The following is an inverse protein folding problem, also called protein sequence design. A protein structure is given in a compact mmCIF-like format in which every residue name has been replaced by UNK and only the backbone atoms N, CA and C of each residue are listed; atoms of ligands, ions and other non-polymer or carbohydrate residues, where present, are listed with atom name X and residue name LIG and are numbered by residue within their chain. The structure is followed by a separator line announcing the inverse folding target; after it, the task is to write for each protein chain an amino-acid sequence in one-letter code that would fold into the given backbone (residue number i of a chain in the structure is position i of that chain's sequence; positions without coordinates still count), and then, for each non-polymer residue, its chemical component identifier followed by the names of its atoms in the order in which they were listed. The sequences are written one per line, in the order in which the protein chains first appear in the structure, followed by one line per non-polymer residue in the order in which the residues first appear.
data_IF_071944033654
#
_entry.id   IF_071944033654
#
_cell.length_a   1.000
_cell.length_b   1.000
_cell.length_c   1.000
_cell.angle_alpha   90.00
_cell.angle_beta   90.00
_cell.angle_gamma   90.00
#
_symmetry.space_group_name_H-M   'P 1'
#
loop_
_entity.id
_entity.type
_entity.pdbx_description
1 polymer ?
#
# COMPACT_ATOMS: atom_id res chain seq x y z
N UNK A 1 -18.93 30.52 12.54
CA UNK A 1 -19.84 29.12 11.69
C UNK A 1 -18.91 29.35 10.46
N UNK A 2 -18.61 30.78 9.89
CA UNK A 2 -17.57 31.19 8.66
C UNK A 2 -16.01 30.49 8.03
N UNK A 3 -15.47 30.19 9.40
CA UNK A 3 -14.20 29.71 9.59
C UNK A 3 -14.15 28.09 9.55
N UNK A 4 -14.94 27.23 9.81
CA UNK A 4 -15.54 26.16 9.65
C UNK A 4 -15.38 25.26 8.52
N UNK A 5 -16.70 26.18 8.01
CA UNK A 5 -17.34 25.91 6.59
C UNK A 5 -16.11 26.03 5.73
N UNK A 6 -15.25 26.72 5.82
CA UNK A 6 -13.65 27.82 4.74
C UNK A 6 -12.77 26.72 4.88
N UNK A 7 -12.82 26.14 6.29
CA UNK A 7 -11.60 25.00 6.29
C UNK A 7 -11.97 23.69 5.47
N UNK A 8 -13.48 23.45 5.88
CA UNK A 8 -14.08 21.97 5.33
C UNK A 8 -13.66 21.93 3.84
N UNK A 9 -14.21 23.20 3.04
CA UNK A 9 -13.98 23.71 1.66
C UNK A 9 -12.83 23.49 1.42
N UNK A 10 -11.55 24.07 2.15
CA UNK A 10 -10.16 23.59 1.53
C UNK A 10 -9.85 22.43 1.90
N UNK A 11 -10.23 21.47 3.00
CA UNK A 11 -10.15 19.83 2.76
C UNK A 11 -10.62 19.33 1.52
N UNK A 12 -12.06 19.52 1.61
CA UNK A 12 -12.69 19.16 0.37
C UNK A 12 -12.18 19.33 -1.27
N UNK A 13 -11.17 20.41 -1.55
CA UNK A 13 -10.57 20.77 -2.39
C UNK A 13 -9.25 20.03 -2.68
N UNK A 14 -8.72 20.15 -1.46
CA UNK A 14 -7.55 18.60 -1.21
C UNK A 14 -8.15 17.23 -1.52
N UNK A 15 -9.06 17.06 -1.09
CA UNK A 15 -9.38 15.72 -1.32
C UNK A 15 -9.52 15.34 -3.10
N UNK A 16 -10.32 16.07 -3.33
CA UNK A 16 -10.90 16.27 -4.48
C UNK A 16 -9.35 16.45 -5.32
N UNK A 17 -8.52 17.15 -5.24
CA UNK A 17 -7.53 16.89 -6.37
C UNK A 17 -6.53 15.14 -6.06
N UNK A 18 -6.56 15.42 -4.46
CA UNK A 18 -5.42 13.99 -4.50
C UNK A 18 -6.29 12.83 -5.49
N UNK A 19 -7.89 13.06 -5.17
CA UNK A 19 -8.56 11.69 -5.66
C UNK A 19 -8.33 12.01 -7.91
N UNK A 20 -8.22 13.12 -8.29
CA UNK A 20 -7.88 13.13 -9.66
C UNK A 20 -6.52 12.68 -10.00
N UNK A 21 -5.57 13.23 -9.23
CA UNK A 21 -4.42 12.66 -8.87
C UNK A 21 -4.00 10.85 -9.31
N UNK A 22 -4.80 10.74 -8.08
CA UNK A 22 -4.71 8.91 -8.14
C UNK A 22 -5.22 8.28 -9.68
N UNK A 23 -6.29 8.83 -9.67
CA UNK A 23 -7.29 8.45 -11.14
C UNK A 23 -6.74 8.29 -12.27
N UNK A 24 -5.51 9.80 -12.46
CA UNK A 24 -4.70 9.80 -13.67
C UNK A 24 -3.68 8.92 -13.72
N UNK A 25 -3.40 8.78 -12.31
CA UNK A 25 -1.95 7.72 -12.15
C UNK A 25 -2.84 6.32 -12.79
N UNK A 26 -3.78 5.87 -11.99
CA UNK A 26 -4.27 4.64 -12.15
C UNK A 26 -4.66 4.28 -13.92
N UNK A 27 -5.43 5.41 -14.53
CA UNK A 27 -5.43 5.40 -15.78
C UNK A 27 -4.13 5.41 -16.67
N UNK A 28 -2.90 5.62 -16.24
CA UNK A 28 -1.83 5.48 -16.73
C UNK A 28 -1.05 4.53 -17.01
N UNK A 29 -1.50 3.19 -16.11
CA UNK A 29 -0.84 2.30 -15.34
C UNK A 29 -1.35 1.35 -17.28
N UNK A 30 -0.42 0.53 -17.63
CA UNK A 30 -0.74 -0.36 -18.90
C UNK A 30 -1.62 -1.09 -17.93
N UNK A 31 -2.80 -1.78 -19.21
CA UNK A 31 -3.38 -2.80 -19.15
C UNK A 31 -2.61 -4.51 -18.75
N UNK A 32 -3.56 -5.28 -17.77
CA UNK A 32 -2.36 -6.11 -16.92
C UNK A 32 -1.99 -7.40 -18.20
N UNK A 33 -2.95 -7.43 -19.07
CA UNK A 33 -3.17 -8.09 -20.28
C UNK A 33 -1.83 -7.76 -21.42
N UNK A 34 -1.56 -6.60 -21.44
CA UNK A 34 -0.22 -5.59 -22.41
C UNK A 34 0.90 -6.03 -21.71
N UNK A 35 1.00 -6.52 -20.13
CA UNK A 35 2.31 -6.24 -19.62
C UNK A 35 2.77 -8.14 -19.83
N UNK A 36 4.19 -7.77 -20.09
CA UNK A 36 4.33 -9.77 -20.60
C UNK A 36 5.13 -9.41 -19.11
N UNK A 37 5.56 -11.15 -18.74
CA UNK A 37 6.01 -11.72 -17.55
C UNK A 37 6.95 -11.35 -16.75
N UNK A 38 7.97 -10.72 -17.40
CA UNK A 38 9.31 -10.03 -17.32
C UNK A 38 9.07 -8.72 -16.68
N UNK A 39 8.07 -7.73 -17.44
CA UNK A 39 7.30 -6.86 -16.80
C UNK A 39 6.63 -6.58 -15.82
N UNK A 40 5.42 -7.86 -15.61
CA UNK A 40 4.96 -8.23 -13.85
C UNK A 40 6.23 -8.39 -12.91
N UNK A 41 7.02 -9.17 -13.21
CA UNK A 41 8.12 -9.54 -12.47
C UNK A 41 8.83 -8.47 -11.69
N UNK A 42 9.35 -7.73 -12.91
CA UNK A 42 10.08 -6.40 -12.36
C UNK A 42 9.14 -5.61 -11.38
N UNK A 43 7.52 -5.33 -12.20
CA UNK A 43 7.19 -4.11 -10.74
C UNK A 43 6.85 -5.00 -9.96
N UNK A 44 6.75 -6.11 -9.33
CA UNK A 44 6.49 -6.59 -8.04
C UNK A 44 7.91 -6.44 -7.49
N UNK A 45 8.54 -7.05 -7.90
CA UNK A 45 9.99 -6.48 -7.43
C UNK A 45 10.27 -5.37 -7.00
N UNK A 46 10.19 -4.22 -7.79
CA UNK A 46 10.45 -3.10 -7.49
C UNK A 46 9.37 -2.66 -6.30
N UNK A 47 8.29 -2.72 -6.45
CA UNK A 47 7.05 -2.18 -5.52
C UNK A 47 7.34 -2.89 -4.09
N UNK A 48 7.90 -4.05 -3.55
CA UNK A 48 8.22 -5.17 -2.98
C UNK A 48 9.62 -4.27 -2.16
N UNK A 49 10.38 -4.16 -2.52
CA UNK A 49 12.14 -3.33 -2.64
C UNK A 49 11.46 -1.95 -2.17
N UNK A 50 10.65 -0.92 -2.66
CA UNK A 50 10.13 0.07 -1.87
C UNK A 50 9.68 -0.24 -0.61
N UNK A 51 8.78 -0.88 -0.76
CA UNK A 51 7.41 -0.88 0.56
C UNK A 51 8.01 -1.85 1.85
N UNK A 52 8.84 -2.72 1.32
CA UNK A 52 8.60 -3.67 2.35
C UNK A 52 9.04 -3.05 3.66
N UNK A 53 10.45 -2.61 3.22
CA UNK A 53 11.17 -1.54 4.32
C UNK A 53 11.11 -0.31 4.60
N UNK A 54 10.08 0.53 3.72
CA UNK A 54 9.80 1.50 4.24
C UNK A 54 8.54 2.59 4.23
N UNK A 55 7.60 1.41 4.68
CA UNK A 55 6.33 2.50 4.82
C UNK A 55 6.01 2.23 6.43
N UNK A 56 6.25 1.92 7.10
CA UNK A 56 6.65 1.87 8.46
C UNK A 56 7.25 3.05 9.02
N UNK A 57 8.46 2.97 8.23
CA UNK A 57 9.66 4.41 8.58
C UNK A 57 8.78 5.95 7.84
N UNK A 58 8.50 5.45 6.98
CA UNK A 58 8.06 6.77 6.15
C UNK A 58 6.24 7.28 7.31
N UNK A 59 5.60 6.10 7.66
CA UNK A 59 4.28 6.71 8.65
C UNK A 59 4.46 6.86 10.34
N UNK A 60 6.44 6.84 10.52
CA UNK A 60 6.73 7.20 11.44
C UNK A 60 7.43 8.32 11.65
N UNK A 61 7.73 8.98 10.40
CA UNK A 61 8.00 10.30 9.87
C UNK A 61 6.78 11.16 9.77
N UNK A 62 5.66 10.73 9.36
CA UNK A 62 4.26 12.05 9.45
C UNK A 62 4.24 11.62 10.99
N UNK A 63 3.85 10.78 11.95
CA UNK A 63 3.87 10.90 13.54
C UNK A 63 4.95 11.62 13.95
N UNK A 64 6.11 12.02 13.81
CA UNK A 64 6.68 12.77 14.44
C UNK A 64 6.77 14.20 13.77
N UNK A 65 6.32 14.37 12.43
CA UNK A 65 5.87 15.63 12.06
C UNK A 65 5.16 16.44 12.40
N UNK A 66 3.67 15.56 12.41
CA UNK A 66 2.56 16.07 12.94
C UNK A 66 2.08 16.97 14.46
N UNK A 67 1.93 17.68 14.40
CA UNK A 67 1.63 18.46 16.16
C UNK A 67 0.23 18.22 16.45
N UNK A 68 -0.46 17.50 15.71
CA UNK A 68 -1.97 17.46 16.30
C UNK A 68 -2.65 15.92 16.87
N UNK A 69 -2.68 15.98 17.69
CA UNK A 69 -3.35 14.73 18.32
C UNK A 69 -4.46 14.11 17.52
N UNK A 70 -5.08 14.24 16.70
CA UNK A 70 -6.01 13.75 16.32
C UNK A 70 -5.04 13.14 14.72
N UNK A 71 -4.28 14.17 14.18
CA UNK A 71 -3.53 13.00 13.13
C UNK A 71 -2.52 11.96 13.64
N UNK A 72 -2.07 12.08 14.86
CA UNK A 72 -1.34 11.31 15.37
C UNK A 72 -2.11 10.26 15.91
N UNK A 73 -3.27 10.33 16.31
CA UNK A 73 -4.02 9.19 16.76
C UNK A 73 -4.49 8.05 15.26
N UNK A 74 -4.43 8.52 13.99
CA UNK A 74 -4.82 8.24 13.00
C UNK A 74 -3.68 7.76 12.11
N UNK A 75 -2.61 8.12 12.38
CA UNK A 75 -1.14 7.76 12.26
C UNK A 75 -1.04 6.52 12.81
N UNK A 76 -0.86 6.24 14.19
CA UNK A 76 -1.02 5.36 15.11
C UNK A 76 -2.17 4.31 14.91
N UNK A 77 -3.14 4.49 14.50
CA UNK A 77 -4.11 3.60 13.94
C UNK A 77 -3.25 2.52 12.39
N UNK A 78 -2.75 3.01 11.68
CA UNK A 78 -2.63 3.06 10.31
C UNK A 78 -1.16 2.11 11.07
N UNK A 79 -0.30 2.36 11.78
CA UNK A 79 1.37 1.85 12.21
C UNK A 79 0.40 0.62 13.08
N UNK A 80 -0.21 0.57 13.70
CA UNK A 80 -0.88 -0.75 14.27
C UNK A 80 -1.24 -1.34 13.34
N UNK A 81 -2.11 -1.41 12.56
CA UNK A 81 -2.64 -2.44 11.47
C UNK A 81 -1.27 -3.06 10.82
N UNK A 82 -0.38 -2.05 10.18
CA UNK A 82 1.15 -2.44 9.36
C UNK A 82 1.77 -3.46 10.29
N UNK A 83 1.69 -3.05 11.86
CA UNK A 83 2.57 -3.80 12.27
C UNK A 83 1.82 -5.53 12.76
N UNK A 84 0.70 -5.27 13.00
CA UNK A 84 -0.15 -6.29 13.89
C UNK A 84 -0.47 -7.28 12.97
N UNK A 85 -0.74 -7.07 11.65
CA UNK A 85 -0.89 -7.83 10.50
C UNK A 85 0.15 -7.98 9.41
N UNK A 86 1.38 -7.48 9.73
CA UNK A 86 2.68 -8.06 9.44
C UNK A 86 2.54 -7.54 7.86
N UNK A 87 2.15 -6.66 7.34
CA UNK A 87 2.35 -6.07 6.08
C UNK A 87 3.32 -6.20 5.59
N UNK A 88 4.66 -5.84 6.08
CA UNK A 88 6.72 -5.75 5.02
C UNK A 88 6.43 -7.56 4.91
N UNK A 89 6.29 -8.91 5.56
CA UNK A 89 6.12 -9.96 5.67
C UNK A 89 4.76 -10.43 4.57
N UNK A 90 3.79 -9.59 4.34
CA UNK A 90 2.44 -10.16 3.67
C UNK A 90 3.03 -10.04 2.07
N UNK A 91 3.69 -8.66 2.07
CA UNK A 91 4.47 -8.31 0.80
C UNK A 91 5.56 -9.24 0.18
N UNK A 92 6.48 -9.62 1.51
CA UNK A 92 7.45 -10.46 0.95
C UNK A 92 6.87 -11.71 0.45
N UNK A 93 6.09 -12.54 0.92
CA UNK A 93 5.62 -13.56 0.89
C UNK A 93 4.67 -13.89 -0.47
N UNK A 94 4.23 -12.24 -1.05
CA UNK A 94 3.11 -12.17 -2.32
C UNK A 94 4.29 -12.48 -3.31
N UNK A 95 5.75 -11.68 -3.07
CA UNK A 95 6.45 -11.69 -3.80
C UNK A 95 7.29 -12.68 -4.14
N UNK A 96 7.51 -13.70 -3.23
CA UNK A 96 7.89 -14.94 -2.89
C UNK A 96 7.23 -16.25 -3.91
N UNK A 97 5.75 -15.59 -3.61
CA UNK A 97 5.02 -16.81 -4.31
C UNK A 97 4.73 -16.13 -5.51
N UNK A 98 5.28 -14.88 -6.29
CA UNK A 98 5.10 -14.36 -7.90
C UNK A 98 6.45 -15.10 -8.06
N UNK A 99 7.56 -15.46 -7.62
CA UNK A 99 8.28 -15.45 -8.47
C UNK A 99 9.44 -14.17 -8.52
N UNK A 100 8.81 -13.02 -7.54
CA UNK A 100 9.47 -11.87 -7.76
C UNK A 100 9.98 -11.37 -6.44
N UNK A 101 11.25 -12.38 -6.06
CA UNK A 101 12.11 -11.56 -5.09
C UNK A 101 12.77 -10.83 -5.71
N UNK A 102 12.98 -9.05 -4.77
CA UNK A 102 14.02 -7.93 -5.31
C UNK A 102 14.96 -9.01 -5.73
N UNK A 103 16.14 -8.02 -6.43
CA UNK A 103 17.41 -8.51 -7.36
C UNK A 103 17.88 -6.89 -6.51
N UNK A 104 19.73 -7.04 -6.46
CA UNK A 104 19.88 -5.76 -6.31
C UNK A 104 19.90 -4.63 -7.78
N UNK A 105 19.33 -4.96 -9.21
CA UNK A 105 19.12 -4.76 -10.22
C UNK A 105 17.85 -3.60 -10.10
N UNK A 106 16.51 -4.64 -9.10
CA UNK A 106 15.45 -3.91 -9.20
C UNK A 106 15.72 -3.37 -7.65
N UNK A 107 16.65 -3.04 -6.61
CA UNK A 107 16.68 -2.16 -5.78
C UNK A 107 17.26 -1.53 -6.20
N UNK A 108 18.19 -0.83 -7.13
CA UNK A 108 19.29 -0.15 -7.78
C UNK A 108 18.45 0.70 -8.58
N UNK A 109 17.09 0.18 -9.37
CA UNK A 109 16.31 0.57 -10.02
C UNK A 109 15.22 1.48 -9.95
N UNK A 110 14.96 1.71 -8.56
CA UNK A 110 14.02 2.37 -7.85
C UNK A 110 14.92 3.57 -6.67
N UNK A 111 16.11 2.63 -6.30
CA UNK A 111 17.23 3.71 -5.69
C UNK A 111 16.86 5.10 -5.21
N UNK A 112 17.34 5.56 -6.31
CA UNK A 112 17.06 7.30 -6.56
C UNK A 112 16.08 7.76 -6.44
N UNK A 113 15.23 7.08 -6.31
CA UNK A 113 13.40 7.80 -6.53
C UNK A 113 12.78 7.59 -4.78
N UNK A 114 13.39 6.38 -4.36
CA UNK A 114 13.15 6.32 -2.85
C UNK A 114 14.23 6.91 -1.60
N UNK A 115 15.29 6.93 -2.79
CA UNK A 115 16.05 7.85 -1.37
C UNK A 115 15.56 9.93 -1.50
N UNK A 116 15.23 10.06 -2.58
CA UNK A 116 14.41 11.85 -2.77
C UNK A 116 13.07 11.28 -1.64
N UNK A 117 11.79 10.28 -1.57
CA UNK A 117 11.24 10.25 -0.36
C UNK A 117 11.55 9.86 0.25
N UNK A 118 12.93 9.61 1.08
CA UNK A 118 13.59 9.32 2.28
C UNK A 118 13.97 11.34 2.70
N UNK A 119 14.29 11.39 2.16
CA UNK A 119 14.66 13.03 2.35
C UNK A 119 13.67 13.70 2.25
N UNK A 120 12.25 13.64 1.56
CA UNK A 120 11.52 14.25 1.47
C UNK A 120 10.52 13.99 3.02
N UNK A 121 10.15 13.01 3.33
CA UNK A 121 9.87 12.90 4.65
C UNK A 121 10.93 13.15 5.95
N UNK A 122 12.24 13.52 5.58
CA UNK A 122 13.13 13.52 6.71
C UNK A 122 13.15 15.24 6.96
N UNK A 123 12.77 16.32 5.80
CA UNK A 123 12.38 17.43 6.56
C UNK A 123 11.21 17.32 7.68
N UNK A 124 10.63 16.39 7.81
CA UNK A 124 9.24 16.66 8.64
C UNK A 124 8.58 18.03 8.30
N UNK A 125 7.83 18.24 7.43
CA UNK A 125 6.92 19.30 6.85
C UNK A 125 5.94 18.69 7.02
N UNK A 126 4.99 18.55 8.13
CA UNK A 126 3.53 18.44 8.57
C UNK A 126 2.85 17.67 7.47
N UNK A 127 2.51 19.13 6.77
CA UNK A 127 1.19 19.22 5.43
C UNK A 127 1.52 18.48 4.39
N UNK A 128 2.62 18.45 3.86
CA UNK A 128 3.33 17.99 2.75
C UNK A 128 3.24 16.51 3.11
N UNK A 129 3.53 15.64 4.20
CA UNK A 129 3.75 14.45 4.59
C UNK A 129 2.48 13.93 4.62
N UNK A 130 1.90 14.53 5.39
CA UNK A 130 0.53 14.25 5.79
C UNK A 130 -0.39 13.38 4.40
N UNK A 131 -0.23 14.85 3.64
CA UNK A 131 -0.79 14.61 1.76
C UNK A 131 -0.39 13.78 0.99
N UNK A 132 0.82 13.25 1.14
CA UNK A 132 1.57 12.23 0.65
C UNK A 132 0.93 11.26 1.09
N UNK A 133 0.99 10.69 2.32
CA UNK A 133 0.39 9.38 3.14
C UNK A 133 -1.23 9.21 3.10
N UNK A 134 -1.64 10.62 2.96
CA UNK A 134 -3.07 10.06 1.83
C UNK A 134 -3.09 9.76 0.05
N UNK A 135 -2.13 9.70 -0.16
CA UNK A 135 -2.15 9.92 -1.65
C UNK A 135 -1.84 8.88 -1.53
N UNK A 136 -0.39 7.98 -1.14
CA UNK A 136 -0.53 6.49 -0.98
C UNK A 136 -1.37 5.77 -0.57
N UNK A 137 -2.12 5.97 0.53
CA UNK A 137 -3.48 5.13 1.11
C UNK A 137 -4.09 4.64 0.00
N UNK A 138 -4.46 5.85 -0.33
CA UNK A 138 -5.97 6.30 -1.54
C UNK A 138 -5.50 5.33 -2.62
N UNK A 139 -4.26 5.60 -3.35
CA UNK A 139 -3.90 4.56 -4.34
C UNK A 139 -4.11 3.10 -4.09
N UNK A 140 -3.28 2.76 -2.66
CA UNK A 140 -2.87 1.27 -2.91
C UNK A 140 -4.40 0.64 -2.45
N UNK A 141 -4.79 1.50 -1.98
CA UNK A 141 -6.72 0.83 -1.42
C UNK A 141 -7.39 0.49 -3.27
N UNK A 142 -7.15 1.89 -4.03
CA UNK A 142 -7.73 1.74 -5.21
C UNK A 142 -7.31 0.61 -6.19
N UNK A 143 -5.83 0.68 -6.18
CA UNK A 143 -5.12 -0.33 -6.97
C UNK A 143 -4.93 -1.57 -6.80
N UNK A 144 -5.80 -2.04 -5.42
CA UNK A 144 -5.48 -3.30 -5.08
C UNK A 144 -6.96 -3.62 -4.64
N UNK A 145 -7.99 -3.11 -4.81
CA UNK A 145 -9.56 -3.36 -5.29
C UNK A 145 -9.74 -3.98 -6.76
N UNK A 146 -9.18 -2.50 -7.60
CA UNK A 146 -9.32 -3.37 -9.36
C UNK A 146 -8.41 -4.30 -9.10
N UNK A 147 -7.21 -4.63 -8.91
CA UNK A 147 -6.75 -5.69 -9.10
C UNK A 147 -7.33 -7.29 -8.64
N UNK A 148 -7.78 -7.36 -7.55
CA UNK A 148 -8.40 -8.29 -6.72
C UNK A 148 -9.92 -8.41 -7.44
N UNK A 149 -10.62 -7.43 -7.60
CA UNK A 149 -11.63 -7.30 -8.75
C UNK A 149 -11.35 -8.32 -9.86
N UNK A 150 -10.51 -7.99 -10.62
CA UNK A 150 -10.10 -8.22 -12.10
C UNK A 150 -9.77 -9.98 -11.37
N UNK A 151 -8.76 -10.16 -10.85
CA UNK A 151 -8.40 -11.74 -10.69
C UNK A 151 -9.20 -12.43 -9.87
N UNK A 152 -10.52 -12.21 -9.62
CA UNK A 152 -11.88 -12.88 -8.93
C UNK A 152 -12.49 -13.30 -10.34
N UNK A 153 -12.40 -12.37 -11.42
CA UNK A 153 -13.15 -12.83 -13.03
C UNK A 153 -12.54 -13.14 -14.22
N UNK A 154 -11.04 -13.56 -13.83
CA UNK A 154 -10.26 -14.01 -15.07
C UNK A 154 -11.07 -15.34 -15.40
N UNK A 155 -10.63 -15.82 -16.39
CA UNK A 155 -11.54 -16.84 -17.38
C UNK A 155 -10.59 -18.25 -16.24
N UNK A 156 -9.75 -18.25 -15.74
CA UNK A 156 -8.83 -18.99 -15.05
C UNK A 156 -9.22 -19.47 -13.80
N UNK A 157 -10.13 -18.43 -12.80
CA UNK A 157 -9.92 -18.73 -11.48
C UNK A 157 -10.40 -19.48 -10.35
N UNK A 158 -11.19 -20.36 -11.70
CA UNK A 158 -11.17 -21.67 -10.74
C UNK A 158 -10.13 -22.64 -10.52
N UNK A 159 -9.09 -22.41 -10.56
CA UNK A 159 -7.61 -23.11 -10.72
C UNK A 159 -6.93 -22.74 -9.61
N UNK A 160 -7.02 -21.90 -9.01
CA UNK A 160 -5.95 -21.61 -7.70
C UNK A 160 -6.70 -22.41 -6.27
N UNK A 161 -6.04 -23.18 -5.94
CA UNK A 161 -6.00 -24.06 -4.62
C UNK A 161 -7.09 -22.98 -3.78
N UNK A 162 -8.08 -23.26 -3.06
CA UNK A 162 -9.19 -22.25 -2.29
C UNK A 162 -8.46 -22.95 -0.81
N UNK A 163 -7.70 -21.60 -0.31
CA UNK A 163 -6.82 -21.72 0.79
C UNK A 163 -8.07 -22.55 1.75
N UNK A 164 -8.11 -24.10 2.04
CA UNK A 164 -8.74 -24.50 2.86
C UNK A 164 -9.57 -23.41 4.26
N UNK A 165 -10.28 -23.04 4.66
CA UNK A 165 -10.76 -22.57 6.06
C UNK A 165 -10.27 -22.96 6.69
N UNK A 166 -9.77 -22.81 8.51
CA UNK A 166 -9.36 -23.70 9.28
C UNK A 166 -10.34 -24.27 9.82
N UNK A 167 -11.27 -24.68 9.79
CA UNK A 167 -12.38 -25.06 10.35
C UNK A 167 -11.74 -26.79 10.71
N UNK A 168 -10.94 -27.52 9.67
CA UNK A 168 -10.21 -28.75 10.03
C UNK A 168 -9.73 -29.03 11.16
N UNK A 169 -8.77 -27.83 11.85
CA UNK A 169 -8.14 -27.91 12.83
C UNK A 169 -9.47 -28.25 14.41
N UNK A 170 -10.37 -28.11 14.19
CA UNK A 170 -11.15 -27.44 14.90
C UNK A 170 -11.75 -28.73 15.53
N UNK A 171 -11.86 -29.92 14.00
CA UNK A 171 -12.90 -31.21 14.49
C UNK A 171 -11.74 -32.50 15.01
N UNK A 172 -10.18 -32.54 15.10
CA UNK A 172 -9.48 -33.44 15.40
C UNK A 172 -9.13 -33.49 16.94
N UNK A 173 -9.38 -32.43 17.83
CA UNK A 173 -9.20 -31.91 19.32
C UNK A 173 -10.78 -32.81 19.81
N UNK A 174 -11.83 -33.18 19.17
CA UNK A 174 -12.46 -33.98 19.81
C UNK A 174 -13.26 -35.35 19.95
N UNK A 175 -12.11 -35.82 19.05
CA UNK A 175 -11.86 -37.24 19.27
C UNK A 175 -11.19 -38.03 19.93
N UNK A 176 -10.26 -36.93 20.86
CA UNK A 176 -9.34 -37.99 21.66
C UNK A 176 -9.80 -37.56 23.54
N UNK A 177 -10.48 -36.64 23.61
CA UNK A 177 -11.63 -37.12 24.95
C UNK A 177 -12.70 -38.11 25.45
#
# INVERSE_FOLDING_TARGET
MGVLASKQSQTASIQAHLDEAIEGLLASLPAPEQVSADQRRGIIARYSAVLEGNFIYWMTGAYLAVGSDLARAKIVENLLEEVRDCHPGMMRRFALAAHAIPTDADAQSVYRNLMNVRLFIGKLSPVPIVITMAFFEGFIQRFMHGRAWRLRHHPYAGTLPRARSGDGARERLRRHR
#
